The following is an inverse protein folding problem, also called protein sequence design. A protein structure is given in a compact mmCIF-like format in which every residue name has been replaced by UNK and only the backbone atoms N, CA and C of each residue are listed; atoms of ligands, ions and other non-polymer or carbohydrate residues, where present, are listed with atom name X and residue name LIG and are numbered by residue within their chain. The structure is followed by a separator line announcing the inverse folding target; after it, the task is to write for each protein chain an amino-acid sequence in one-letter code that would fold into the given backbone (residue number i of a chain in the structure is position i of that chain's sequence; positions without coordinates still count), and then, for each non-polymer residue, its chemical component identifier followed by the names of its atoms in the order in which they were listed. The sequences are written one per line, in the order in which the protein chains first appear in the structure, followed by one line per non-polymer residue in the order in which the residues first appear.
data_IF_458803494833
#
_entry.id   IF_458803494833
#
_cell.length_a   1.000
_cell.length_b   1.000
_cell.length_c   1.000
_cell.angle_alpha   90.00
_cell.angle_beta   90.00
_cell.angle_gamma   90.00
#
_symmetry.space_group_name_H-M   'P 1'
#
loop_
_entity.id
_entity.type
_entity.pdbx_description
1 polymer ?
#
# COMPACT_ATOMS: atom_id res chain seq x y z
N UNK A 1 -16.42 8.65 5.88
CA UNK A 1 -16.20 6.88 6.11
C UNK A 1 -15.09 6.32 6.31
N UNK A 2 -14.59 4.98 7.28
CA UNK A 2 -14.04 4.49 7.82
C UNK A 2 -13.49 2.81 7.26
N UNK A 3 -12.19 2.50 6.92
CA UNK A 3 -12.18 1.04 6.80
C UNK A 3 -11.47 0.50 8.36
N UNK A 4 -12.30 -0.41 9.14
CA UNK A 4 -10.99 -0.80 10.44
C UNK A 4 -10.07 -1.75 9.92
N UNK A 5 -8.80 -1.91 10.36
CA UNK A 5 -7.85 -2.85 9.79
C UNK A 5 -7.39 -3.31 11.55
N UNK A 6 -7.67 -4.47 11.64
CA UNK A 6 -7.11 -5.47 13.10
C UNK A 6 -5.79 -6.16 12.24
N UNK A 7 -4.58 -5.46 13.08
CA UNK A 7 -3.27 -6.66 13.03
C UNK A 7 -3.41 -7.29 14.53
N UNK A 8 -3.07 -8.79 14.27
CA UNK A 8 -3.08 -9.34 15.45
C UNK A 8 -1.59 -10.10 15.10
N UNK A 9 -0.98 -10.01 16.53
CA UNK A 9 0.23 -10.55 16.74
C UNK A 9 -0.04 -12.26 17.21
N UNK A 10 0.62 -12.96 16.24
CA UNK A 10 0.83 -14.37 16.49
C UNK A 10 0.80 -15.26 18.18
N UNK A 11 0.73 -16.29 18.38
CA UNK A 11 0.78 -16.82 19.31
C UNK A 11 1.61 -16.67 21.02
N UNK A 12 3.20 -17.47 19.94
CA UNK A 12 4.40 -17.21 19.44
C UNK A 12 5.10 -15.62 19.40
N UNK A 13 4.51 -14.60 19.42
CA UNK A 13 4.99 -13.05 18.99
C UNK A 13 5.75 -13.12 17.49
N UNK A 14 5.73 -13.93 16.48
CA UNK A 14 7.00 -13.89 15.30
C UNK A 14 5.72 -13.70 14.03
N UNK A 15 4.58 -13.97 14.39
CA UNK A 15 3.48 -13.88 13.10
C UNK A 15 2.98 -12.27 13.42
N UNK A 16 2.86 -11.67 12.30
CA UNK A 16 1.51 -10.73 12.11
C UNK A 16 0.83 -10.60 10.93
N UNK A 17 -0.61 -10.98 11.08
CA UNK A 17 -1.40 -11.13 10.73
C UNK A 17 -2.47 -9.61 10.41
N UNK A 18 -3.38 -9.65 9.31
CA UNK A 18 -4.15 -8.53 9.33
C UNK A 18 -6.07 -9.12 8.64
N UNK A 19 -7.14 -8.03 9.39
CA UNK A 19 -7.97 -8.39 9.28
C UNK A 19 -8.80 -6.64 8.71
N UNK A 20 -9.31 -6.78 7.62
CA UNK A 20 -9.85 -5.25 7.03
C UNK A 20 -10.93 -5.77 6.99
N UNK A 21 -12.15 -4.39 7.36
CA UNK A 21 -13.15 -4.61 7.35
C UNK A 21 -13.95 -2.92 7.23
N UNK A 22 -14.18 -2.97 5.29
CA UNK A 22 -14.53 -1.77 5.02
C UNK A 22 -16.12 -1.37 5.05
N UNK A 23 -16.48 -0.10 5.57
CA UNK A 23 -17.42 0.17 5.53
C UNK A 23 -18.71 -0.15 4.78
N UNK A 24 -19.45 -0.86 4.81
CA UNK A 24 -20.74 -1.80 4.11
C UNK A 24 -20.47 -2.90 3.31
N UNK A 25 -18.99 -3.33 3.85
CA UNK A 25 -18.48 -4.42 3.10
C UNK A 25 -17.82 -5.68 4.26
N UNK A 26 -18.08 -6.79 3.76
CA UNK A 26 -17.80 -8.08 4.51
C UNK A 26 -16.31 -8.07 4.61
N UNK A 27 -15.77 -8.38 6.10
CA UNK A 27 -14.41 -8.81 6.59
C UNK A 27 -13.76 -9.02 5.48
N UNK A 28 -12.63 -8.70 5.47
CA UNK A 28 -11.54 -9.95 4.41
C UNK A 28 -10.18 -10.29 5.51
N UNK A 29 -9.72 -11.04 5.11
CA UNK A 29 -7.89 -11.52 5.74
C UNK A 29 -7.12 -11.25 4.88
N UNK A 30 -6.02 -10.22 5.61
CA UNK A 30 -5.10 -9.87 5.03
C UNK A 30 -3.76 -11.26 4.37
N UNK A 31 -2.59 -10.73 4.38
CA UNK A 31 -1.45 -11.94 4.06
C UNK A 31 -0.85 -11.64 5.96
N UNK A 32 -0.45 -13.68 6.23
CA UNK A 32 0.17 -13.12 7.40
C UNK A 32 1.78 -13.42 7.27
N UNK A 33 2.53 -12.69 7.55
CA UNK A 33 3.91 -12.28 7.60
C UNK A 33 4.46 -12.22 8.95
N UNK A 34 5.50 -12.63 8.89
CA UNK A 34 6.55 -12.47 9.83
C UNK A 34 6.91 -11.08 10.43
N UNK A 35 6.79 -11.38 11.78
CA UNK A 35 6.96 -10.44 12.78
C UNK A 35 8.40 -10.33 13.12
N UNK A 36 9.24 -9.49 13.15
CA UNK A 36 10.34 -9.15 13.84
C UNK A 36 10.60 -8.14 15.03
N UNK A 37 11.79 -7.92 15.04
CA UNK A 37 12.22 -6.68 16.20
C UNK A 37 11.46 -5.66 15.62
N UNK A 38 11.49 -5.43 14.21
CA UNK A 38 10.79 -4.03 13.64
C UNK A 38 9.41 -4.09 13.30
N UNK A 39 8.95 -2.80 12.84
CA UNK A 39 7.07 -2.90 12.90
C UNK A 39 6.97 -4.16 11.61
N UNK A 40 6.44 -5.05 11.52
CA UNK A 40 5.66 -5.79 10.20
C UNK A 40 5.24 -5.17 8.58
N UNK A 41 5.50 -5.31 8.00
CA UNK A 41 5.56 -4.44 6.87
C UNK A 41 4.39 -4.14 6.12
N UNK A 42 3.34 -4.86 6.72
CA UNK A 42 2.19 -4.26 6.21
C UNK A 42 1.24 -2.88 7.09
N UNK A 43 1.81 -3.34 8.82
CA UNK A 43 1.65 -2.50 9.47
C UNK A 43 2.96 -0.83 9.07
N UNK A 44 3.96 -1.00 8.76
CA UNK A 44 5.14 -0.44 8.39
C UNK A 44 4.37 0.71 7.26
N UNK A 45 3.72 -0.18 6.18
CA UNK A 45 3.03 0.44 5.10
C UNK A 45 1.87 1.21 5.08
N UNK A 46 1.21 0.39 5.90
CA UNK A 46 -0.09 0.95 7.35
C UNK A 46 0.10 2.67 7.65
N UNK A 47 1.19 2.67 8.16
CA UNK A 47 1.56 3.85 9.60
C UNK A 47 2.28 4.79 8.02
N UNK A 48 3.28 4.63 7.08
CA UNK A 48 3.47 5.74 6.39
C UNK A 48 2.47 6.10 5.58
N UNK A 49 2.11 5.11 4.63
CA UNK A 49 0.50 5.84 3.48
C UNK A 49 -0.51 7.05 4.38
N UNK A 50 -0.69 6.28 5.40
CA UNK A 50 -1.73 6.64 6.46
C UNK A 50 -0.91 8.39 6.73
N UNK A 51 0.42 8.23 7.41
CA UNK A 51 0.83 9.80 8.03
C UNK A 51 0.95 10.47 6.77
N UNK A 52 1.56 10.13 5.51
CA UNK A 52 1.60 11.10 4.30
C UNK A 52 0.07 11.20 3.64
N UNK A 53 -1.39 10.82 3.96
CA UNK A 53 -2.33 10.99 3.33
C UNK A 53 -2.30 10.20 2.07
N UNK A 54 -1.51 9.40 1.97
CA UNK A 54 -1.69 8.46 0.13
C UNK A 54 -2.78 7.73 0.27
N UNK A 55 -3.70 8.18 -0.88
CA UNK A 55 -4.74 7.50 -0.95
C UNK A 55 -4.71 6.78 -2.10
N UNK A 56 -3.91 6.21 -3.00
CA UNK A 56 -3.57 5.61 -3.84
C UNK A 56 -2.83 4.73 -3.62
N UNK A 57 -2.18 4.13 -2.94
CA UNK A 57 -1.33 3.04 -2.12
C UNK A 57 -2.34 2.10 -2.01
N UNK A 58 -1.72 0.76 -1.17
CA UNK A 58 -2.00 -0.39 -1.05
C UNK A 58 -3.26 -0.25 -0.47
N UNK A 59 -3.35 1.05 1.03
CA UNK A 59 -4.60 0.54 2.17
C UNK A 59 -5.96 1.11 1.09
N UNK A 60 -5.01 2.66 0.78
CA UNK A 60 -6.10 3.23 0.12
C UNK A 60 -6.66 2.36 -1.62
N UNK A 61 -5.92 1.75 -1.98
CA UNK A 61 -6.54 0.83 -3.10
C UNK A 61 -7.54 -0.07 -2.59
N UNK A 62 -7.32 -1.16 -1.98
CA UNK A 62 -8.17 -1.81 -0.88
C UNK A 62 -9.10 -1.43 -0.26
N UNK A 63 -9.24 -0.58 0.53
CA UNK A 63 -10.51 -0.17 0.98
C UNK A 63 -11.80 0.65 0.08
N UNK A 64 -10.54 1.04 -1.49
CA UNK A 64 -11.59 1.29 -3.03
C UNK A 64 -12.28 -0.07 -3.46
N UNK A 65 -11.76 -1.21 -3.06
CA UNK A 65 -12.08 -2.40 -3.74
C UNK A 65 -11.32 -3.21 -4.38
N UNK A 66 -9.61 -2.66 -4.65
CA UNK A 66 -8.70 -2.95 -5.15
C UNK A 66 -8.38 -4.32 -4.89
N UNK A 67 -8.25 -5.46 -5.94
CA UNK A 67 -7.56 -7.02 -5.59
C UNK A 67 -6.30 -7.23 -5.51
N UNK A 68 -5.74 -7.80 -4.33
CA UNK A 68 -4.32 -8.31 -5.18
C UNK A 68 -4.29 -9.46 -4.80
N UNK A 69 -3.43 -10.03 -5.93
CA UNK A 69 -2.99 -11.70 -5.56
C UNK A 69 -2.41 -12.11 -4.31
N UNK A 70 -1.83 -10.80 -3.75
CA UNK A 70 -1.16 -10.96 -2.16
C UNK A 70 -2.21 -10.71 -0.85
N UNK A 71 -3.18 -10.92 -1.19
CA UNK A 71 -4.32 -10.43 -0.31
C UNK A 71 -5.64 -11.87 0.07
N UNK A 72 -5.18 -12.90 0.56
CA UNK A 72 -5.74 -14.66 -0.04
C UNK A 72 -7.29 -14.50 0.48
N UNK A 73 -7.37 -13.31 1.96
CA UNK A 73 -8.99 -13.56 1.97
C UNK A 73 -10.07 -12.39 0.90
N UNK A 74 -9.66 -12.33 0.22
CA UNK A 74 -10.32 -11.41 -0.65
C UNK A 74 -10.03 -11.76 -2.14
N UNK A 75 -11.63 -12.17 -2.53
CA UNK A 75 -12.39 -12.94 -3.74
C UNK A 75 -11.81 -12.13 -4.72
N UNK A 76 -11.15 -12.36 -5.80
CA UNK A 76 -11.45 -11.63 -6.97
C UNK A 76 -12.58 -10.92 -7.82
N UNK A 77 -12.78 -9.76 -8.14
CA UNK A 77 -13.39 -9.32 -9.28
C UNK A 77 -12.87 -8.50 -10.14
N UNK A 78 -13.44 -8.59 -11.44
CA UNK A 78 -13.28 -7.71 -12.63
C UNK A 78 -13.17 -6.07 -12.24
N UNK A 79 -14.03 -5.63 -11.13
CA UNK A 79 -13.83 -4.35 -11.29
C UNK A 79 -12.31 -3.77 -10.14
N UNK A 80 -12.37 -5.11 -8.88
CA UNK A 80 -10.84 -4.90 -7.77
C UNK A 80 -10.08 -5.16 -9.01
N UNK A 81 -9.67 -5.89 -9.71
CA UNK A 81 -8.37 -6.12 -10.95
C UNK A 81 -8.29 -4.68 -11.67
N UNK A 82 -9.49 -4.32 -12.14
CA UNK A 82 -9.30 -3.13 -13.06
C UNK A 82 -9.16 -1.93 -12.11
N UNK A 83 -9.30 -1.71 -11.05
CA UNK A 83 -9.19 -0.68 -10.56
C UNK A 83 -6.95 -0.73 -10.14
N UNK A 84 -6.89 -1.66 -9.47
CA UNK A 84 -5.79 -2.44 -9.33
C UNK A 84 -4.53 -1.76 -10.58
N UNK A 85 -5.18 -2.09 -11.32
CA UNK A 85 -4.14 -1.82 -12.78
C UNK A 85 -3.87 -0.41 -13.25
N UNK A 86 -5.31 0.29 -13.03
CA UNK A 86 -5.23 1.69 -13.28
C UNK A 86 -4.16 2.54 -12.50
N UNK A 87 -4.15 2.03 -11.11
CA UNK A 87 -3.47 2.84 -10.04
C UNK A 87 -2.31 2.12 -10.04
N UNK A 88 -1.61 1.00 -11.02
CA UNK A 88 -0.14 0.10 -10.75
C UNK A 88 1.38 1.26 -10.65
N UNK A 89 1.06 2.07 -11.78
CA UNK A 89 2.37 3.12 -11.35
C UNK A 89 2.37 3.74 -10.44
N UNK A 90 1.09 4.32 -9.82
CA UNK A 90 1.24 5.09 -8.78
C UNK A 90 1.66 3.96 -7.39
N UNK A 91 1.06 3.23 -7.15
CA UNK A 91 1.63 1.90 -6.35
C UNK A 91 3.27 1.57 -6.24
N UNK A 92 3.40 1.51 -7.20
CA UNK A 92 4.97 1.18 -7.32
C UNK A 92 5.71 2.41 -6.75
N UNK A 93 4.98 3.98 -7.05
CA UNK A 93 5.74 5.11 -6.99
C UNK A 93 5.62 4.93 -5.41
N UNK A 94 4.47 4.95 -4.57
CA UNK A 94 4.25 4.93 -3.64
C UNK A 94 4.63 3.87 -2.82
N UNK A 95 5.04 2.23 -2.94
CA UNK A 95 6.40 1.83 -2.31
C UNK A 95 7.46 2.13 -2.02
N UNK A 96 8.17 3.02 -3.28
CA UNK A 96 9.00 3.62 -3.42
C UNK A 96 9.85 4.06 -2.38
N UNK A 97 8.67 5.68 -1.97
CA UNK A 97 8.53 6.62 -0.76
C UNK A 97 7.93 5.52 0.28
N UNK A 98 7.51 4.64 0.57
CA UNK A 98 7.59 3.61 1.85
C UNK A 98 8.88 3.04 2.05
N UNK A 99 9.47 2.50 1.48
CA UNK A 99 10.49 2.00 1.57
C UNK A 99 11.81 2.89 1.42
N UNK A 100 11.59 4.21 0.99
CA UNK A 100 12.79 5.24 1.47
C UNK A 100 12.54 5.55 2.86
N UNK A 101 11.20 5.71 3.59
CA UNK A 101 11.00 6.64 4.76
C UNK A 101 11.54 5.76 5.61
N UNK A 102 10.94 3.72 5.12
CA UNK A 102 11.10 2.78 6.12
C UNK A 102 12.70 2.65 6.41
N UNK A 103 13.40 3.23 5.20
CA UNK A 103 14.98 2.45 5.55
C UNK A 103 15.73 3.57 6.46
N UNK A 104 15.17 4.34 6.02
CA UNK A 104 15.81 6.15 6.93
C UNK A 104 15.56 5.60 8.10
N UNK A 105 14.20 5.12 8.30
CA UNK A 105 13.97 5.05 10.03
C UNK A 105 14.71 4.10 10.68
N UNK A 106 14.81 2.81 9.69
CA UNK A 106 15.15 1.77 10.46
C UNK A 106 17.02 1.95 10.49
N UNK A 107 18.05 2.49 9.82
CA UNK A 107 19.07 3.50 10.21
C UNK A 107 19.40 4.17 11.01
N UNK A 108 18.02 5.09 11.38
CA UNK A 108 18.55 5.66 12.46
C UNK A 108 18.61 7.43 11.38
N UNK A 109 18.81 7.16 10.60
CA UNK A 109 18.72 8.63 9.41
C UNK A 109 17.50 9.30 9.25
N UNK A 110 17.58 10.88 9.43
CA UNK A 110 16.20 11.52 9.14
C UNK A 110 15.30 11.48 8.25
N UNK A 111 13.91 11.08 8.17
CA UNK A 111 12.83 11.55 8.28
C UNK A 111 11.55 12.22 8.79
N UNK A 112 10.93 12.44 8.23
CA UNK A 112 9.48 13.31 8.74
C UNK A 112 8.96 12.09 9.55
N UNK A 113 8.55 11.26 9.05
CA UNK A 113 7.50 9.94 9.50
C UNK A 113 8.34 9.45 10.67
N UNK A 114 9.30 9.52 11.79
CA UNK A 114 9.91 9.04 12.91
C UNK A 114 9.19 9.14 13.80
N UNK A 115 8.60 9.89 14.46
CA UNK A 115 7.98 10.29 15.56
C UNK A 115 6.81 8.93 15.25
N UNK A 116 5.91 8.77 14.40
CA UNK A 116 4.69 8.14 13.83
C UNK A 116 5.54 6.39 13.96
N UNK A 117 6.64 6.33 12.88
CA UNK A 117 6.83 5.37 13.05
C UNK A 117 7.38 4.69 14.57
N UNK A 118 8.11 5.37 15.36
CA UNK A 118 8.30 4.96 17.00
C UNK A 118 7.43 4.77 18.02
N UNK A 119 6.23 5.39 17.33
CA UNK A 119 4.67 5.39 18.39
C UNK A 119 4.35 4.01 17.56
N UNK A 120 4.28 3.91 16.60
CA UNK A 120 3.74 2.87 16.08
C UNK A 120 4.38 1.41 17.10
N UNK A 121 5.23 1.09 16.35
CA UNK A 121 6.56 0.32 17.17
C UNK A 121 6.58 -0.04 18.75
N UNK A 122 6.42 1.57 19.47
CA UNK A 122 5.86 1.22 20.95
C UNK A 122 4.62 0.16 21.14
N UNK A 123 3.26 0.40 20.00
CA UNK A 123 2.20 0.23 20.59
C UNK A 123 2.41 -1.30 20.14
N UNK A 124 2.75 -1.65 18.94
CA UNK A 124 2.64 -3.11 17.85
C UNK A 124 3.86 -3.42 19.59
N UNK A 125 4.59 -3.14 20.02
CA UNK A 125 5.64 -4.14 21.10
C UNK A 125 4.89 -3.91 22.87
N UNK A 126 4.20 -3.36 22.74
CA UNK A 126 3.55 -3.22 24.21
C UNK A 126 2.20 -4.49 23.75
N UNK A 127 1.72 -4.75 22.61
CA UNK A 127 0.72 -5.64 22.26
C UNK A 127 1.11 -6.99 22.71
N UNK A 128 0.09 -8.18 23.72
CA UNK A 128 0.61 -8.83 24.36
C UNK A 128 0.37 -10.13 22.90
N UNK A 129 1.05 -11.46 23.28
CA UNK A 129 0.87 -12.25 21.91
C UNK A 129 -0.51 -12.72 22.01
N UNK A 130 -1.12 -12.90 20.68
CA UNK A 130 -2.44 -13.76 20.81
C UNK A 130 -3.02 -12.30 20.26
N UNK A 131 -3.29 -11.23 20.77
CA UNK A 131 -3.54 -9.68 20.80
C UNK A 131 -3.60 -8.92 19.40
N UNK A 132 -4.64 -8.12 19.56
CA UNK A 132 -4.84 -7.34 18.03
C UNK A 132 -4.34 -5.66 18.41
N UNK A 133 -4.58 -4.76 17.64
CA UNK A 133 -4.35 -3.65 17.28
C UNK A 133 -5.11 -3.35 16.43
N UNK A 134 -6.08 -2.30 16.84
CA UNK A 134 -7.18 -1.96 15.85
C UNK A 134 -6.99 -0.69 15.31
N UNK A 135 -6.77 -0.58 14.02
CA UNK A 135 -6.65 1.03 13.65
C UNK A 135 -7.89 1.14 12.32
N UNK A 136 -8.21 2.59 12.35
CA UNK A 136 -8.73 2.83 11.88
C UNK A 136 -8.29 4.27 10.32
N UNK A 137 -8.65 3.40 9.04
CA UNK A 137 -8.08 3.85 7.93
C UNK A 137 -9.29 4.53 7.24
N UNK A 138 -9.01 6.24 7.16
CA UNK A 138 -9.44 6.72 6.22
C UNK A 138 -9.92 6.47 4.72
N UNK A 139 -10.95 6.56 4.27
CA UNK A 139 -11.40 6.41 2.95
C UNK A 139 -12.03 7.80 2.44
N UNK A 140 -10.85 8.28 1.63
CA UNK A 140 -11.18 9.57 0.93
C UNK A 140 -11.12 9.21 -0.68
N UNK A 141 -11.49 9.87 -1.51
CA UNK A 141 -11.45 9.83 -2.90
C UNK A 141 -10.20 9.71 -3.33
N UNK A 142 -10.24 8.55 -4.46
CA UNK A 142 -8.84 8.32 -4.66
C UNK A 142 -8.81 9.34 -5.98
N UNK A 143 -8.00 9.97 -6.21
CA UNK A 143 -7.00 10.54 -7.66
C UNK A 143 -7.59 10.11 -8.80
N UNK A 144 -7.99 10.76 -9.56
CA UNK A 144 -7.56 10.42 -10.88
C UNK A 144 -6.67 9.82 -11.53
N UNK A 145 -6.51 8.47 -12.31
CA UNK A 145 -5.18 7.83 -12.48
C UNK A 145 -4.68 8.84 -13.33
N UNK A 146 -3.40 8.46 -13.68
CA UNK A 146 -2.26 9.50 -13.62
C UNK A 146 -2.46 8.80 -15.23
N UNK A 147 -2.22 10.33 -16.30
CA UNK A 147 -2.55 10.21 -17.73
C UNK A 147 -1.65 9.11 -18.22
N UNK A 148 -1.91 8.39 -18.67
CA UNK A 148 -1.37 7.82 -19.33
C UNK A 148 0.10 8.37 -20.47
N UNK A 149 1.18 8.39 -20.13
CA UNK A 149 2.14 9.28 -21.37
C UNK A 149 2.41 8.62 -22.33
N UNK A 150 1.81 8.84 -23.35
CA UNK A 150 1.35 8.54 -25.16
C UNK A 150 2.96 8.17 -25.31
N UNK A 151 3.09 7.38 -25.48
CA UNK A 151 4.21 6.80 -26.59
C UNK A 151 4.59 7.96 -27.29
N UNK A 152 5.71 8.87 -27.28
CA UNK A 152 5.64 9.85 -28.23
C UNK A 152 5.73 9.14 -29.58
N UNK A 153 5.32 9.06 -30.61
CA UNK A 153 5.09 8.90 -31.84
C UNK A 153 6.42 9.33 -32.78
N UNK A 154 7.77 8.32 -32.79
CA UNK A 154 8.97 8.77 -33.55
C UNK A 154 8.36 9.31 -34.64
N UNK A 155 8.39 10.43 -34.86
CA UNK A 155 8.32 11.05 -36.29
C UNK A 155 9.39 10.08 -37.10
N UNK A 156 8.41 9.49 -38.02
CA UNK A 156 8.67 8.82 -39.55
C UNK A 156 9.19 10.06 -40.56
N UNK A 157 10.43 10.34 -40.57
CA UNK A 157 11.29 11.01 -41.60
C UNK A 157 10.88 11.02 -42.36
N UNK A 158 10.19 11.39 -43.82
CA UNK A 158 10.28 10.78 -44.98
C UNK A 158 11.76 11.30 -45.83
N UNK A 159 11.49 10.24 -46.81
CA UNK A 159 12.49 10.25 -47.59
C UNK A 159 11.96 10.87 -48.56
N UNK A 160 13.29 11.91 -49.16
CA UNK A 160 13.01 12.50 -50.02
C UNK A 160 13.33 12.08 -51.31
N UNK A 161 12.35 12.03 -52.58
CA UNK A 161 12.73 11.90 -53.94
C UNK A 161 13.60 12.10 -54.33
N UNK A 162 14.88 11.73 -54.69
CA UNK A 162 16.32 12.00 -55.61
C UNK A 162 15.42 11.24 -57.46
N UNK A 163 15.31 12.04 -58.33
CA UNK A 163 15.03 11.58 -59.41
C UNK A 163 16.22 12.88 -60.08
N UNK A 164 17.44 12.41 -60.98
CA UNK A 164 18.04 12.97 -62.27
C UNK A 164 18.82 11.82 -61.95
N UNK A 165 18.86 11.17 -63.31
CA UNK A 165 19.68 11.06 -64.66
C UNK A 165 18.89 10.23 -65.72
#
# INVERSE_FOLDING_TARGET
MEMRVEFHKGADGRLCGWVATPPHRRAFEGTTMAAGRDLPHDLTQFTIERALDVRDGFWGLLAHGAWFASVPGRRPTQPGRALARAHHAALVAVEGVVNGHYLAWQRGEPTPLRAELDAMLARWRALANGASLTLAWPVRPLPGPAPRRRPRRAGRRGHPHAGAA
#
